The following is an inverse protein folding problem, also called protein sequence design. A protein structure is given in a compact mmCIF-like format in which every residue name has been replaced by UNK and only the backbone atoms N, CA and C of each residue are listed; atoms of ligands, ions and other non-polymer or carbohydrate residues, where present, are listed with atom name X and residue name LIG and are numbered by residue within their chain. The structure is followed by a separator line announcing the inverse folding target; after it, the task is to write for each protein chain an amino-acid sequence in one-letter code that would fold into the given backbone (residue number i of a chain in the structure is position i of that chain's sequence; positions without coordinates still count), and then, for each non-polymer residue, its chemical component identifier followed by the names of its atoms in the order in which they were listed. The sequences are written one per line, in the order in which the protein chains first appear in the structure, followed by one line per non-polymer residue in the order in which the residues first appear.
data_IF_191251511150
#
_entry.id   IF_191251511150
#
_cell.length_a   1.000
_cell.length_b   1.000
_cell.length_c   1.000
_cell.angle_alpha   90.00
_cell.angle_beta   90.00
_cell.angle_gamma   90.00
#
_symmetry.space_group_name_H-M   'P 1'
#
loop_
_entity.id
_entity.type
_entity.pdbx_description
1 polymer ?
#
# COMPACT_ATOMS: atom_id res chain seq x y z
N UNK A 1 -6.22 -27.47 19.18
CA UNK A 1 -7.72 -26.37 18.79
C UNK A 1 -7.40 -25.73 19.92
N UNK A 2 -7.28 -24.92 20.96
CA UNK A 2 -6.99 -23.99 21.80
C UNK A 2 -5.84 -23.27 21.82
N UNK A 3 -4.52 -23.89 21.22
CA UNK A 3 -3.17 -23.08 20.59
C UNK A 3 -3.38 -22.90 18.99
N UNK A 4 -4.50 -23.09 18.55
CA UNK A 4 -5.14 -22.57 17.24
C UNK A 4 -5.99 -21.42 17.03
N UNK A 5 -6.65 -20.93 18.77
CA UNK A 5 -7.49 -20.14 18.58
C UNK A 5 -6.45 -19.00 18.99
N UNK A 6 -5.62 -19.11 20.18
CA UNK A 6 -4.54 -17.76 20.18
C UNK A 6 -4.11 -17.52 19.37
N UNK A 7 -3.81 -18.13 17.99
CA UNK A 7 -2.92 -17.47 16.82
C UNK A 7 -3.87 -16.55 16.58
N UNK A 8 -5.12 -17.24 16.62
CA UNK A 8 -6.36 -16.24 15.93
C UNK A 8 -6.59 -14.44 16.24
N UNK A 9 -6.11 -14.21 17.20
CA UNK A 9 -6.37 -13.09 17.59
C UNK A 9 -5.45 -11.99 16.74
N UNK A 10 -4.31 -12.47 17.20
CA UNK A 10 -2.95 -11.82 16.28
C UNK A 10 -3.69 -11.31 14.57
N UNK A 11 -3.56 -12.76 14.43
CA UNK A 11 -4.10 -12.95 13.24
C UNK A 11 -5.24 -11.69 12.37
N UNK A 12 -6.50 -12.33 13.38
CA UNK A 12 -7.70 -10.96 13.08
C UNK A 12 -7.13 -9.44 12.72
N UNK A 13 -6.11 -9.23 13.93
CA UNK A 13 -5.45 -7.90 14.16
C UNK A 13 -4.88 -7.54 13.02
N UNK A 14 -4.68 -8.29 12.63
CA UNK A 14 -3.41 -8.05 10.66
C UNK A 14 -4.47 -7.81 9.71
N UNK A 15 -5.16 -8.64 9.34
CA UNK A 15 -6.40 -8.74 9.03
C UNK A 15 -6.95 -7.73 8.96
N UNK A 16 -8.15 -7.25 10.12
CA UNK A 16 -8.31 -5.93 10.29
C UNK A 16 -6.99 -4.91 9.65
N UNK A 17 -6.65 -4.65 10.00
CA UNK A 17 -5.27 -3.72 9.22
C UNK A 17 -5.41 -3.69 8.29
N UNK A 18 -5.33 -4.41 7.08
CA UNK A 18 -5.50 -5.28 6.13
C UNK A 18 -6.67 -4.05 5.41
N UNK A 19 -8.17 -4.57 5.50
CA UNK A 19 -8.96 -4.45 5.70
C UNK A 19 -9.49 -2.71 5.58
N UNK A 20 -8.44 -2.46 6.73
CA UNK A 20 -8.67 -0.48 6.85
C UNK A 20 -8.08 -0.07 6.28
N UNK A 21 -7.00 -0.46 5.35
CA UNK A 21 -6.36 -0.14 4.70
C UNK A 21 -6.66 0.01 3.56
N UNK A 22 -7.60 -0.91 2.76
CA UNK A 22 -8.36 -0.57 1.47
C UNK A 22 -9.79 0.30 1.43
N UNK A 23 -10.05 -0.01 2.66
CA UNK A 23 -11.22 0.82 3.36
C UNK A 23 -10.68 2.91 3.26
N UNK A 24 -9.47 2.80 3.61
CA UNK A 24 -8.37 4.09 3.69
C UNK A 24 -8.34 4.32 2.37
N UNK A 25 -7.78 3.65 1.12
CA UNK A 25 -7.75 4.18 -0.03
C UNK A 25 -9.38 4.26 -1.07
N UNK A 26 -9.92 3.39 -0.25
CA UNK A 26 -11.20 3.62 -1.51
C UNK A 26 -12.04 4.27 -1.29
N UNK A 27 -12.31 4.61 0.42
CA UNK A 27 -12.77 5.90 0.64
C UNK A 27 -12.16 7.56 0.39
N UNK A 28 -10.80 7.23 0.21
CA UNK A 28 -10.33 8.16 -0.08
C UNK A 28 -10.13 8.90 -1.74
N UNK A 29 -10.26 8.12 -2.22
CA UNK A 29 -10.21 7.92 -3.87
C UNK A 29 -12.25 8.35 -4.24
N UNK A 30 -12.64 7.94 -3.55
CA UNK A 30 -14.15 8.28 -3.56
C UNK A 30 -14.01 9.72 -2.86
N UNK A 31 -13.34 10.55 -1.70
CA UNK A 31 -13.19 11.41 -1.22
C UNK A 31 -12.96 12.78 -2.65
N UNK A 32 -11.93 12.51 -3.02
CA UNK A 32 -11.17 12.72 -4.32
C UNK A 32 -11.99 13.45 -5.14
N UNK A 33 -12.87 12.19 -5.65
CA UNK A 33 -13.80 12.50 -6.67
C UNK A 33 -14.76 13.17 -6.33
N UNK A 34 -15.89 12.85 -4.95
CA UNK A 34 -17.02 13.78 -5.01
C UNK A 34 -16.10 15.68 -4.54
N UNK A 35 -14.46 15.71 -4.25
CA UNK A 35 -14.27 17.06 -4.02
C UNK A 35 -14.36 17.66 -6.00
N UNK A 36 -13.74 16.74 -6.35
CA UNK A 36 -13.55 17.13 -7.70
C UNK A 36 -14.87 17.56 -8.33
N UNK A 37 -15.80 17.07 -8.05
CA UNK A 37 -17.19 16.78 -8.95
C UNK A 37 -18.10 18.08 -8.05
N UNK A 38 -17.18 18.75 -7.03
CA UNK A 38 -17.80 20.24 -6.66
C UNK A 38 -17.42 21.15 -6.99
N UNK A 39 -16.15 21.32 -7.81
CA UNK A 39 -15.51 22.41 -8.72
C UNK A 39 -16.38 22.70 -9.87
N UNK A 40 -17.18 21.35 -10.85
CA UNK A 40 -17.92 21.67 -11.39
C UNK A 40 -19.34 22.34 -11.12
N UNK A 41 -19.89 23.38 -12.41
CA UNK A 41 -20.65 24.48 -11.72
C UNK A 41 -22.18 23.80 -11.41
N UNK A 42 -22.31 22.55 -11.42
CA UNK A 42 -23.31 21.53 -10.54
C UNK A 42 -23.24 20.66 -9.51
N UNK A 43 -22.35 20.68 -8.54
CA UNK A 43 -21.58 20.64 -7.18
C UNK A 43 -23.03 20.69 -6.27
N UNK A 44 -23.05 19.47 -5.31
CA UNK A 44 -24.24 19.58 -4.46
C UNK A 44 -23.85 21.04 -3.47
N UNK A 45 -25.01 21.47 -3.04
CA UNK A 45 -24.80 23.08 -1.99
C UNK A 45 -23.59 22.91 -1.09
N UNK A 46 -24.26 21.66 -0.39
CA UNK A 46 -22.91 21.38 0.57
C UNK A 46 -22.15 20.21 0.80
N UNK A 47 -20.95 20.28 0.59
CA UNK A 47 -20.03 19.11 1.11
C UNK A 47 -19.96 18.46 2.42
N UNK A 48 -20.68 19.49 3.56
CA UNK A 48 -20.95 19.01 4.36
C UNK A 48 -21.84 17.63 4.86
N UNK A 49 -22.61 17.45 3.59
CA UNK A 49 -23.69 16.49 3.74
C UNK A 49 -22.56 14.75 3.36
N UNK A 50 -21.85 14.76 2.90
CA UNK A 50 -21.13 13.79 2.56
C UNK A 50 -20.30 13.38 4.22
N UNK A 51 -20.03 14.05 5.02
CA UNK A 51 -19.22 14.03 6.69
C UNK A 51 -18.98 12.28 6.59
N UNK A 52 -19.86 11.37 6.19
CA UNK A 52 -20.23 9.59 6.28
C UNK A 52 -18.67 9.17 5.58
N UNK A 53 -18.33 10.15 4.89
CA UNK A 53 -16.70 9.65 4.01
C UNK A 53 -15.65 10.51 4.68
N UNK A 54 -15.54 11.39 5.18
CA UNK A 54 -14.30 11.95 6.02
C UNK A 54 -14.19 11.28 7.03
N UNK A 55 -15.72 10.73 7.94
CA UNK A 55 -14.91 10.84 9.10
C UNK A 55 -14.33 9.34 9.17
N UNK A 56 -14.55 8.66 8.53
CA UNK A 56 -13.99 7.07 8.65
C UNK A 56 -12.50 7.26 8.16
N UNK A 57 -12.22 7.70 7.43
CA UNK A 57 -10.79 7.66 6.88
C UNK A 57 -9.52 8.84 7.94
N UNK A 58 -10.67 9.40 8.65
CA UNK A 58 -9.96 10.34 9.66
C UNK A 58 -9.82 9.53 10.64
N UNK A 59 -10.87 8.28 11.86
CA UNK A 59 -10.39 7.44 12.49
C UNK A 59 -9.54 6.48 12.09
N UNK A 60 -9.99 6.05 11.24
CA UNK A 60 -8.43 4.82 10.14
C UNK A 60 -6.94 5.37 10.29
N UNK A 61 -6.80 6.46 9.71
CA UNK A 61 -5.59 7.32 9.56
C UNK A 61 -5.18 7.57 10.80
N UNK A 62 -5.92 7.92 11.62
CA UNK A 62 -5.65 8.30 13.62
C UNK A 62 -5.67 6.67 13.74
N UNK A 63 -6.12 5.64 13.63
CA UNK A 63 -5.63 4.49 14.01
C UNK A 63 -4.41 3.67 13.83
N UNK A 64 -3.82 3.85 12.37
CA UNK A 64 -2.63 3.63 12.76
C UNK A 64 -1.60 4.58 12.66
N UNK A 65 -1.57 5.95 12.63
CA UNK A 65 -0.36 6.78 13.44
C UNK A 65 -0.61 6.20 15.04
N UNK A 66 -1.52 6.09 15.62
CA UNK A 66 -1.57 5.31 16.82
C UNK A 66 -0.53 4.32 16.66
N UNK A 67 -1.27 3.07 16.71
CA UNK A 67 -0.67 1.60 16.22
C UNK A 67 0.80 2.28 15.95
N UNK A 68 1.27 2.70 14.67
CA UNK A 68 3.48 3.43 14.46
C UNK A 68 3.26 3.42 15.89
N UNK A 69 2.84 4.93 16.58
CA UNK A 69 3.06 5.61 17.64
C UNK A 69 3.55 4.38 18.84
N UNK A 70 2.69 3.65 19.08
CA UNK A 70 2.98 2.28 20.12
C UNK A 70 3.76 1.52 19.77
N UNK A 71 3.75 1.30 18.49
CA UNK A 71 4.89 0.55 17.97
C UNK A 71 6.33 0.94 18.12
N UNK A 72 6.35 2.15 17.76
CA UNK A 72 7.79 2.93 17.92
C UNK A 72 8.14 3.14 19.42
N UNK A 73 6.79 3.58 19.99
CA UNK A 73 7.57 3.57 21.33
C UNK A 73 7.42 2.05 22.44
N UNK A 74 6.92 1.05 21.79
CA UNK A 74 7.48 -0.04 22.42
C UNK A 74 8.67 -0.06 22.31
N UNK A 75 9.36 -0.61 20.95
CA UNK A 75 10.46 -0.51 20.19
C UNK A 75 11.44 0.16 21.55
N UNK A 76 11.47 1.38 21.24
CA UNK A 76 12.29 2.45 22.34
C UNK A 76 12.51 1.69 23.52
N UNK A 77 11.34 1.58 24.23
CA UNK A 77 11.64 1.12 25.31
C UNK A 77 12.23 -0.15 25.62
N UNK A 78 12.21 -1.15 24.34
CA UNK A 78 12.90 -2.10 24.64
C UNK A 78 14.72 -2.27 24.05
N UNK A 79 14.80 -0.67 23.27
CA UNK A 79 16.04 -0.58 22.40
C UNK A 79 16.06 0.27 21.72
N UNK A 80 16.88 1.33 22.14
CA UNK A 80 16.94 2.82 21.41
C UNK A 80 16.76 2.18 19.58
N UNK A 81 18.43 1.04 19.48
CA UNK A 81 18.80 0.96 18.29
C UNK A 81 17.44 0.24 17.23
N UNK A 82 16.87 -0.51 17.84
CA UNK A 82 15.60 -1.14 17.50
C UNK A 82 14.41 -0.32 16.96
N UNK A 83 14.24 1.00 17.94
CA UNK A 83 13.57 1.83 17.23
C UNK A 83 14.12 2.83 16.35
N UNK A 84 15.19 2.91 16.15
CA UNK A 84 15.81 3.85 14.85
C UNK A 84 15.53 3.22 13.69
N UNK A 85 16.24 1.57 13.76
CA UNK A 85 15.86 0.70 12.70
C UNK A 85 14.72 0.84 12.03
N UNK A 86 13.78 0.58 13.02
CA UNK A 86 11.94 0.64 12.85
C UNK A 86 11.81 1.94 12.13
N UNK A 87 12.46 3.29 12.83
CA UNK A 87 12.00 4.34 11.70
C UNK A 87 12.59 4.97 10.79
N UNK A 88 13.47 3.93 10.41
CA UNK A 88 14.36 4.17 8.88
C UNK A 88 13.83 3.07 7.57
N UNK A 89 13.16 2.70 8.77
CA UNK A 89 12.69 1.52 7.11
C UNK A 89 11.59 1.99 6.35
N UNK A 90 12.06 2.16 5.55
CA UNK A 90 10.58 2.52 3.88
C UNK A 90 9.47 2.18 4.39
N UNK A 91 8.99 0.83 4.96
CA UNK A 91 7.34 0.32 4.75
C UNK A 91 7.28 1.20 5.78
N UNK A 92 7.73 1.57 6.94
CA UNK A 92 6.85 1.94 8.01
C UNK A 92 6.84 3.82 7.69
N UNK A 93 7.71 4.46 7.29
CA UNK A 93 8.09 5.79 6.74
C UNK A 93 6.68 5.77 5.72
N UNK A 94 6.33 4.83 4.76
CA UNK A 94 5.44 5.14 3.94
C UNK A 94 4.11 5.03 4.41
N UNK A 95 4.04 4.64 5.40
CA UNK A 95 2.87 4.14 6.39
C UNK A 95 2.21 5.24 7.23
N UNK A 96 3.61 5.62 7.45
CA UNK A 96 3.30 6.95 8.52
C UNK A 96 2.95 8.38 7.79
N UNK A 97 3.54 8.17 6.94
CA UNK A 97 3.53 9.33 5.34
C UNK A 97 2.06 9.41 4.80
N UNK A 98 1.94 8.70 4.33
CA UNK A 98 0.26 8.24 4.01
C UNK A 98 -1.02 8.89 4.79
N UNK A 99 -0.57 8.03 6.10
CA UNK A 99 -2.06 8.64 7.23
C UNK A 99 -2.03 9.77 7.33
N UNK A 100 -0.51 10.50 7.74
CA UNK A 100 -0.31 12.06 8.13
C UNK A 100 -0.82 12.53 6.41
N UNK A 101 -0.78 12.40 5.22
CA UNK A 101 -1.05 13.42 3.54
C UNK A 101 -2.37 12.82 3.98
N UNK A 102 -3.25 11.73 4.05
CA UNK A 102 -5.00 11.88 4.53
C UNK A 102 -5.56 12.58 5.38
N UNK A 103 -4.66 12.88 6.10
CA UNK A 103 -5.40 13.63 7.46
C UNK A 103 -5.36 15.34 7.39
N UNK A 104 -4.26 15.34 6.88
CA UNK A 104 -4.01 16.61 6.13
C UNK A 104 -4.88 17.33 5.07
N UNK A 105 -4.89 16.35 4.19
CA UNK A 105 -5.84 16.49 2.71
C UNK A 105 -7.31 16.44 3.37
N UNK A 106 -7.45 16.09 4.48
CA UNK A 106 -9.65 16.27 5.11
C UNK A 106 -9.08 16.96 5.93
N UNK A 107 -8.21 17.64 6.20
CA UNK A 107 -8.01 19.00 6.96
C UNK A 107 -8.31 19.79 6.52
N UNK A 108 -7.67 20.27 5.40
CA UNK A 108 -7.79 21.54 4.47
C UNK A 108 -8.73 21.21 3.49
N UNK A 109 -9.34 20.32 3.43
CA UNK A 109 -11.01 20.41 2.46
C UNK A 109 -12.19 20.90 3.77
N UNK A 110 -11.77 19.91 5.13
CA UNK A 110 -12.61 20.70 6.14
C UNK A 110 -12.76 22.43 6.01
N UNK A 111 -11.25 22.93 5.80
CA UNK A 111 -11.19 24.23 6.23
C UNK A 111 -11.44 25.80 4.84
N UNK A 112 -11.14 25.03 3.86
CA UNK A 112 -11.20 25.55 2.64
C UNK A 112 -11.39 24.46 0.90
N UNK A 113 -12.40 24.53 0.43
CA UNK A 113 -12.41 23.95 -0.22
C UNK A 113 -11.72 24.44 -1.68
N UNK A 114 -11.32 25.64 -1.64
CA UNK A 114 -10.85 26.58 -2.67
C UNK A 114 -9.41 26.51 -3.15
N UNK A 115 -8.52 25.85 -1.89
CA UNK A 115 -7.60 25.15 -2.00
C UNK A 115 -7.12 23.96 -3.10
N UNK A 116 -8.23 23.20 -3.52
CA UNK A 116 -8.10 22.49 -4.29
C UNK A 116 -7.46 22.20 -5.86
N UNK A 117 -7.84 23.34 -6.45
CA UNK A 117 -6.90 23.86 -7.86
C UNK A 117 -5.22 23.26 -7.81
N UNK A 118 -4.50 23.67 -6.37
CA UNK A 118 -3.73 23.28 -6.40
C UNK A 118 -2.98 21.89 -5.67
N UNK A 119 -3.96 21.52 -5.31
CA UNK A 119 -4.02 19.87 -4.80
C UNK A 119 -3.99 18.44 -5.13
N UNK A 120 -4.44 18.75 -6.41
CA UNK A 120 -4.70 17.85 -7.01
C UNK A 120 -3.21 16.62 -7.35
N UNK A 121 -2.17 17.91 -7.16
CA UNK A 121 -0.89 17.03 -7.61
C UNK A 121 -0.45 15.88 -5.80
N UNK A 122 -1.43 16.61 -4.44
CA UNK A 122 -1.32 16.18 -3.76
C UNK A 122 -1.56 14.58 -3.40
N UNK A 123 -3.00 15.16 -3.65
CA UNK A 123 -4.46 13.67 -3.56
C UNK A 123 -3.58 12.61 -4.72
N UNK A 124 -2.94 13.33 -5.62
CA UNK A 124 -2.22 12.17 -6.58
C UNK A 124 -0.85 11.50 -6.01
N UNK A 125 -0.22 11.78 -5.34
CA UNK A 125 1.23 11.09 -4.55
C UNK A 125 0.00 10.26 -3.24
N UNK A 126 -0.81 11.21 -2.30
CA UNK A 126 -1.53 10.71 -1.21
C UNK A 126 -1.71 9.11 -2.04
N UNK A 127 -2.69 9.22 -3.34
CA UNK A 127 -3.29 7.57 -4.09
C UNK A 127 -2.37 6.54 -3.80
N UNK A 128 -0.82 7.52 -4.50
CA UNK A 128 0.17 6.47 -4.65
C UNK A 128 0.91 5.43 -3.57
N UNK A 129 0.68 6.42 -2.30
CA UNK A 129 0.94 6.22 -1.34
C UNK A 129 0.53 4.77 -0.38
N UNK A 130 -0.96 5.60 -0.27
CA UNK A 130 -1.67 4.31 -0.08
C UNK A 130 -2.18 2.97 -0.71
N UNK A 131 -1.77 3.31 -2.54
CA UNK A 131 -1.25 1.48 -2.89
C UNK A 131 -0.14 1.08 -2.83
N UNK A 132 0.69 1.86 -2.36
CA UNK A 132 1.94 1.21 -1.94
C UNK A 132 2.08 0.59 -0.55
N UNK A 133 1.25 1.34 0.72
CA UNK A 133 0.29 0.96 1.80
C UNK A 133 -0.10 -0.46 1.75
N UNK A 134 -0.93 -0.52 0.69
CA UNK A 134 -1.82 -1.93 0.17
C UNK A 134 -0.72 -3.26 0.14
N UNK A 135 0.37 -2.77 -0.69
CA UNK A 135 1.00 -3.93 -1.23
C UNK A 135 2.36 -4.13 0.26
N UNK A 136 2.43 -2.83 1.04
CA UNK A 136 3.77 -3.24 2.30
C UNK A 136 2.61 -4.50 3.02
N UNK A 137 1.25 -4.46 2.97
CA UNK A 137 0.28 -5.14 4.31
C UNK A 137 0.37 -6.16 3.44
N UNK A 138 -0.20 -6.49 1.94
CA UNK A 138 -0.22 -7.09 1.76
C UNK A 138 0.80 -8.58 1.59
N UNK A 139 1.70 -8.13 1.36
CA UNK A 139 3.40 -8.75 1.79
C UNK A 139 3.66 -9.11 2.90
N UNK A 140 2.86 -8.57 3.87
CA UNK A 140 2.97 -9.76 5.47
C UNK A 140 2.30 -10.92 5.26
N UNK A 141 0.62 -10.67 4.51
CA UNK A 141 0.11 -11.33 4.45
C UNK A 141 0.08 -12.86 3.35
N UNK A 142 0.78 -12.45 2.24
CA UNK A 142 0.98 -13.83 1.17
C UNK A 142 2.51 -13.71 0.94
N UNK A 143 2.83 -15.00 1.33
CA UNK A 143 4.82 -15.30 1.78
C UNK A 143 5.09 -15.26 -0.38
N UNK A 144 4.17 -15.95 -0.72
CA UNK A 144 4.40 -16.16 -2.68
C UNK A 144 4.89 -13.96 -2.87
N UNK A 145 3.81 -13.11 -2.90
CA UNK A 145 3.53 -12.43 -2.87
C UNK A 145 4.65 -11.52 -2.22
N UNK A 146 5.25 -11.87 -0.98
CA UNK A 146 6.17 -11.67 -0.12
C UNK A 146 7.93 -11.41 -0.85
N UNK A 147 8.05 -12.96 -1.11
CA UNK A 147 9.28 -12.99 -2.31
C UNK A 147 9.52 -12.75 -3.55
N UNK A 148 8.31 -12.58 -4.07
CA UNK A 148 8.45 -11.46 -5.20
C UNK A 148 8.92 -10.24 -5.09
N UNK A 149 8.37 -9.15 -3.74
CA UNK A 149 8.34 -7.75 -3.65
C UNK A 149 9.92 -8.07 -3.40
N UNK A 150 10.75 -8.94 -2.27
CA UNK A 150 11.99 -8.94 -1.81
C UNK A 150 12.75 -9.23 -3.04
N UNK A 151 12.61 -9.92 -4.37
CA UNK A 151 13.37 -10.13 -5.46
C UNK A 151 12.89 -9.00 -5.96
N UNK A 152 12.43 -8.57 -6.35
CA UNK A 152 12.37 -6.90 -6.86
C UNK A 152 13.27 -5.78 -6.72
N UNK A 153 12.97 -5.88 -4.67
CA UNK A 153 13.82 -4.45 -4.37
C UNK A 153 15.22 -4.88 -4.37
N UNK A 154 15.52 -5.96 -4.45
CA UNK A 154 16.95 -6.61 -4.91
C UNK A 154 17.75 -6.67 -6.10
N UNK A 155 17.09 -6.90 -6.77
CA UNK A 155 17.11 -6.33 -8.61
C UNK A 155 17.00 -4.62 -8.76
N UNK A 156 16.37 -3.95 -7.77
CA UNK A 156 16.56 -2.74 -7.89
C UNK A 156 17.26 -2.11 -7.36
N UNK A 157 18.49 -3.23 -6.37
CA UNK A 157 19.25 -2.75 -6.02
C UNK A 157 20.66 -2.92 -6.95
N UNK A 158 20.43 -3.77 -7.70
CA UNK A 158 21.49 -4.16 -8.57
C UNK A 158 21.50 -3.23 -9.66
N UNK A 159 21.01 -2.38 -10.33
CA UNK A 159 19.91 -2.13 -11.38
C UNK A 159 20.36 -0.43 -10.92
N UNK A 160 20.11 -0.13 -10.11
CA UNK A 160 20.28 1.16 -9.41
C UNK A 160 21.59 1.81 -10.66
N UNK A 161 22.67 1.42 -10.50
CA UNK A 161 23.98 2.27 -11.24
C UNK A 161 23.16 2.13 -12.76
N UNK A 162 22.79 1.50 -13.48
CA UNK A 162 22.72 0.86 -14.43
C UNK A 162 21.49 2.34 -15.16
N UNK A 163 20.44 2.48 -13.85
CA UNK A 163 19.67 3.48 -14.51
C UNK A 163 20.07 4.71 -14.10
N UNK A 164 20.88 4.95 -13.08
CA UNK A 164 21.24 6.62 -13.13
C UNK A 164 22.52 6.86 -14.19
N UNK A 165 23.08 5.21 -14.90
CA UNK A 165 24.16 6.09 -16.08
C UNK A 165 22.63 5.98 -17.77
N UNK A 166 21.59 5.39 -17.39
CA UNK A 166 21.02 5.40 -18.24
C UNK A 166 20.36 6.82 -18.33
N UNK A 167 19.73 7.74 -17.18
CA UNK A 167 19.24 9.08 -16.88
C UNK A 167 20.58 9.73 -17.02
N UNK A 168 21.61 9.57 -17.32
CA UNK A 168 22.98 10.62 -17.69
C UNK A 168 22.65 10.51 -19.42
N UNK A 169 22.63 9.80 -19.84
CA UNK A 169 22.61 9.60 -21.58
C UNK A 169 21.20 10.39 -21.64
N UNK A 170 19.99 10.18 -21.63
CA UNK A 170 18.72 10.88 -21.31
C UNK A 170 19.09 12.34 -21.37
N UNK A 171 19.56 12.65 -20.70
CA UNK A 171 20.16 14.14 -20.29
C UNK A 171 21.24 14.65 -21.12
N UNK A 172 22.00 14.15 -21.46
CA UNK A 172 22.89 14.03 -22.76
C UNK A 172 22.02 14.38 -24.20
N UNK A 173 21.57 13.36 -24.61
CA UNK A 173 20.81 13.42 -25.56
C UNK A 173 19.18 14.41 -25.88
N UNK A 174 19.14 14.80 -24.46
CA UNK A 174 18.16 15.95 -24.11
C UNK A 174 18.78 16.83 -24.80
N UNK A 175 19.55 17.62 -24.35
CA UNK A 175 20.66 18.35 -24.33
C UNK A 175 20.95 18.81 -25.57
N UNK A 176 21.72 17.75 -26.27
CA UNK A 176 21.57 17.98 -27.91
C UNK A 176 21.05 17.76 -28.69
N UNK A 177 19.51 17.34 -28.34
CA UNK A 177 18.12 17.71 -29.22
C UNK A 177 17.81 19.01 -29.22
N UNK A 178 17.73 19.73 -27.84
CA UNK A 178 17.36 21.35 -27.34
C UNK A 178 18.40 21.74 -28.42
N UNK A 179 19.57 21.84 -28.33
CA UNK A 179 20.91 22.90 -28.76
C UNK A 179 20.53 22.56 -30.60
N UNK A 180 20.26 21.54 -31.46
CA UNK A 180 19.94 21.52 -32.55
C UNK A 180 18.41 22.18 -32.83
N UNK A 181 17.42 22.11 -32.14
CA UNK A 181 16.68 22.68 -32.58
C UNK A 181 16.39 24.48 -31.83
N UNK A 182 17.09 24.80 -30.89
CA UNK A 182 17.69 26.57 -31.02
C UNK A 182 18.50 26.93 -32.33
N UNK A 183 19.36 25.80 -32.63
CA UNK A 183 20.29 25.85 -33.71
C UNK A 183 19.26 26.43 -35.21
N UNK A 184 18.45 25.47 -35.37
CA UNK A 184 17.18 25.93 -36.37
C UNK A 184 16.39 27.28 -36.36
N UNK A 185 16.64 28.19 -35.12
CA UNK A 185 15.52 29.03 -34.92
C UNK A 185 13.69 28.32 -35.02
N UNK A 186 14.25 26.64 -34.41
CA UNK A 186 12.86 26.68 -34.37
C UNK A 186 11.84 27.39 -33.00
N UNK A 187 12.58 27.54 -32.51
CA UNK A 187 11.92 28.37 -30.97
C UNK A 187 11.83 29.72 -31.30
N UNK A 188 12.11 30.93 -31.84
CA UNK A 188 12.08 31.95 -32.57
C UNK A 188 10.90 32.28 -33.16
N UNK A 189 9.82 31.56 -33.56
CA UNK A 189 9.08 31.22 -34.60
C UNK A 189 7.53 31.66 -33.53
N UNK A 190 7.43 33.08 -33.40
CA UNK A 190 6.52 33.85 -32.63
C UNK A 190 5.22 33.37 -32.75
N UNK A 191 4.60 32.48 -33.54
CA UNK A 191 3.22 32.41 -34.11
C UNK A 191 2.92 31.23 -35.34
N UNK A 192 2.14 30.30 -34.72
CA UNK A 192 0.90 29.45 -35.64
C UNK A 192 1.88 28.24 -35.66
N UNK A 193 3.03 27.39 -35.29
CA UNK A 193 2.98 26.09 -34.86
C UNK A 193 2.53 25.41 -34.20
N UNK A 194 1.06 24.94 -34.63
CA UNK A 194 0.36 23.86 -33.39
C UNK A 194 0.68 22.77 -32.97
N UNK A 195 2.41 22.53 -33.59
CA UNK A 195 2.89 21.09 -33.11
C UNK A 195 3.67 21.09 -31.84
N UNK A 196 2.33 20.35 -30.56
CA UNK A 196 3.24 20.39 -29.68
C UNK A 196 4.40 19.81 -29.20
N UNK A 197 4.92 19.15 -29.93
CA UNK A 197 5.73 18.37 -29.81
C UNK A 197 7.24 19.61 -29.49
N UNK A 198 7.13 20.37 -30.36
CA UNK A 198 8.16 21.81 -30.62
C UNK A 198 8.05 22.24 -29.56
N UNK A 199 6.83 22.78 -28.92
CA UNK A 199 6.71 23.32 -27.90
C UNK A 199 7.58 23.08 -26.92
N UNK A 200 7.40 21.31 -26.38
CA UNK A 200 8.06 20.49 -25.33
C UNK A 200 9.32 20.89 -25.74
N UNK A 201 10.33 20.68 -26.30
CA UNK A 201 11.46 20.86 -26.83
C UNK A 201 12.29 22.68 -26.58
N UNK A 202 11.51 23.54 -26.92
CA UNK A 202 11.73 24.91 -26.72
C UNK A 202 11.14 25.40 -25.09
N UNK A 203 10.38 24.63 -24.86
CA UNK A 203 9.94 24.85 -23.51
C UNK A 203 11.61 25.54 -22.39
N UNK A 204 11.54 26.43 -21.83
CA UNK A 204 12.50 26.82 -20.60
C UNK A 204 13.25 26.01 -19.79
N UNK A 205 11.82 24.82 -19.59
CA UNK A 205 12.17 23.94 -18.49
C UNK A 205 12.95 22.65 -18.83
N UNK A 206 13.93 22.88 -18.45
CA UNK A 206 14.78 21.21 -18.58
C UNK A 206 14.19 19.81 -18.25
N UNK A 207 13.35 20.23 -17.23
CA UNK A 207 12.37 18.57 -16.89
C UNK A 207 11.48 18.57 -18.17
N UNK A 208 10.74 19.07 -18.86
CA UNK A 208 9.86 18.98 -20.19
C UNK A 208 10.58 18.81 -21.25
N UNK A 209 12.21 18.96 -21.79
CA UNK A 209 12.72 18.59 -22.64
C UNK A 209 13.22 16.95 -22.75
N UNK A 210 14.01 16.69 -21.24
CA UNK A 210 14.12 15.74 -20.44
C UNK A 210 13.01 14.37 -20.69
N UNK A 211 11.96 14.46 -20.41
CA UNK A 211 10.69 13.89 -19.94
C UNK A 211 10.28 13.85 -21.32
N UNK A 212 10.74 14.48 -22.22
CA UNK A 212 9.99 13.97 -24.13
C UNK A 212 10.92 12.92 -24.49
N UNK A 213 12.35 13.64 -23.88
CA UNK A 213 13.68 12.86 -24.74
C UNK A 213 13.21 11.69 -23.60
N UNK A 214 13.02 11.33 -22.40
CA UNK A 214 12.34 9.39 -21.50
C UNK A 214 11.25 9.50 -22.34
N UNK A 215 10.54 9.77 -23.06
CA UNK A 215 9.29 9.22 -24.00
C UNK A 215 10.17 8.80 -24.69
N UNK A 216 10.47 9.43 -25.70
CA UNK A 216 10.98 8.80 -27.17
C UNK A 216 12.16 7.29 -26.58
N UNK A 217 13.19 7.34 -25.29
CA UNK A 217 13.59 5.99 -24.86
C UNK A 217 12.55 4.84 -24.74
N UNK A 218 11.33 5.26 -24.31
CA UNK A 218 10.26 4.26 -24.35
C UNK A 218 9.82 4.04 -25.68
N UNK A 219 9.59 4.77 -26.56
CA UNK A 219 9.42 4.31 -28.12
C UNK A 219 7.86 5.57 -28.05
N UNK A 220 7.96 6.43 -27.72
CA UNK A 220 6.79 7.44 -28.28
C UNK A 220 7.43 8.34 -29.02
N UNK A 221 7.61 8.10 -30.31
CA UNK A 221 8.06 8.76 -31.21
C UNK A 221 7.08 9.27 -32.59
N UNK A 222 7.45 10.59 -32.34
CA UNK A 222 6.62 10.80 -33.44
C UNK A 222 8.23 11.10 -34.52
N UNK A 223 7.84 10.44 -35.63
CA UNK A 223 8.60 10.61 -36.80
C UNK A 223 8.88 11.34 -38.01
N UNK A 224 8.08 12.49 -37.92
CA UNK A 224 8.09 13.37 -38.19
C UNK A 224 8.55 15.16 -38.35
N UNK A 225 8.32 14.75 -36.72
CA UNK A 225 9.25 15.72 -36.32
C UNK A 225 11.17 15.76 -36.11
N UNK A 226 11.49 14.30 -36.17
CA UNK A 226 12.95 13.91 -36.47
C UNK A 226 13.39 13.96 -37.73
N UNK A 227 12.38 13.72 -38.79
CA UNK A 227 12.30 13.73 -40.02
C UNK A 227 13.10 14.96 -40.82
N UNK A 228 12.76 16.16 -40.14
CA UNK A 228 12.76 17.47 -40.26
C UNK A 228 13.92 18.10 -40.47
N UNK A 229 14.76 17.18 -40.02
CA UNK A 229 16.27 18.71 -40.34
C UNK A 229 17.29 16.83 -39.99
N UNK A 230 18.67 17.05 -40.97
CA UNK A 230 19.54 16.07 -41.23
C UNK A 230 20.27 15.86 -40.18
N UNK A 231 20.25 16.77 -39.15
CA UNK A 231 21.31 16.76 -37.78
C UNK A 231 20.19 16.08 -36.49
N UNK A 232 18.83 16.22 -36.49
CA UNK A 232 17.97 15.61 -35.74
C UNK A 232 18.04 13.83 -35.98
N UNK A 233 17.40 13.92 -37.29
CA UNK A 233 18.18 12.29 -37.57
C UNK A 233 19.24 11.53 -37.11
N UNK A 234 20.34 12.01 -37.26
CA UNK A 234 21.62 11.87 -37.10
C UNK A 234 21.68 11.53 -35.00
N UNK A 235 20.79 12.75 -34.64
CA UNK A 235 21.01 12.35 -33.75
C UNK A 235 19.94 11.12 -33.02
N UNK A 236 18.78 11.62 -33.36
CA UNK A 236 18.11 9.91 -33.32
C UNK A 236 18.46 9.30 -33.46
N UNK A 237 19.12 8.58 -34.49
CA UNK A 237 19.70 7.29 -35.32
C UNK A 237 20.51 6.85 -34.01
N UNK A 238 22.08 7.86 -33.47
CA UNK A 238 22.66 7.41 -32.52
C UNK A 238 21.75 6.89 -31.28
N UNK A 239 21.00 7.86 -30.46
CA UNK A 239 20.21 8.00 -29.61
C UNK A 239 19.67 6.34 -29.39
N UNK A 240 18.70 6.28 -30.71
CA UNK A 240 18.25 4.68 -31.09
C UNK A 240 18.90 3.47 -30.58
N UNK A 241 20.04 3.64 -31.43
CA UNK A 241 21.42 2.76 -31.36
C UNK A 241 21.78 2.47 -29.95
N UNK A 242 22.09 3.74 -29.52
CA UNK A 242 23.11 3.65 -27.91
C UNK A 242 21.66 2.68 -26.77
N UNK A 243 20.64 3.57 -27.02
CA UNK A 243 19.93 3.55 -25.84
C UNK A 243 18.78 2.38 -25.89
N UNK A 244 18.08 2.38 -27.03
CA UNK A 244 17.39 1.27 -27.66
C UNK A 244 17.77 -0.14 -27.96
N UNK A 245 18.94 -0.47 -29.05
CA UNK A 245 19.94 -1.55 -28.85
C UNK A 245 20.40 -2.21 -27.91
N UNK A 246 21.54 -1.04 -27.44
CA UNK A 246 22.36 -1.49 -26.28
C UNK A 246 22.40 -1.51 -24.70
N UNK A 247 21.22 -0.60 -24.62
CA UNK A 247 21.12 0.27 -23.44
C UNK A 247 20.21 -1.01 -22.70
N UNK A 248 18.70 -1.10 -23.59
CA UNK A 248 18.01 -2.15 -23.06
C UNK A 248 18.56 -3.62 -22.83
N UNK A 249 18.80 -4.08 -23.69
CA UNK A 249 19.52 -5.35 -24.13
C UNK A 249 20.68 -6.03 -22.67
N UNK A 250 21.48 -4.96 -22.83
CA UNK A 250 22.14 -5.17 -21.15
C UNK A 250 21.63 -5.25 -20.02
N UNK A 251 20.41 -4.21 -20.05
CA UNK A 251 19.49 -4.01 -18.72
C UNK A 251 18.49 -5.43 -18.31
N UNK A 252 18.33 -6.12 -19.62
CA UNK A 252 17.19 -7.27 -19.28
C UNK A 252 18.30 -8.19 -19.02
N UNK A 253 19.65 -8.39 -19.73
CA UNK A 253 20.31 -9.17 -19.05
C UNK A 253 20.55 -9.26 -17.56
N UNK A 254 20.79 -7.83 -17.24
CA UNK A 254 21.30 -7.40 -15.45
C UNK A 254 20.16 -8.24 -15.14
N UNK A 255 19.22 -7.54 -15.12
CA UNK A 255 17.47 -7.95 -14.78
C UNK A 255 17.24 -9.49 -14.21
N UNK A 256 18.14 -10.21 -15.53
CA UNK A 256 17.68 -11.92 -15.55
C UNK A 256 18.69 -12.34 -14.50
N UNK A 257 19.99 -11.85 -14.99
CA UNK A 257 21.25 -12.42 -13.81
C UNK A 257 20.49 -11.74 -12.26
N UNK A 258 20.52 -10.50 -12.87
CA UNK A 258 19.80 -9.77 -11.15
C UNK A 258 19.06 -11.32 -10.07
N UNK A 259 18.18 -11.49 -11.19
CA UNK A 259 16.86 -12.05 -10.54
C UNK A 259 17.09 -13.61 -10.08
N UNK A 260 17.86 -14.41 -10.83
CA UNK A 260 18.64 -15.76 -10.60
C UNK A 260 19.48 -15.56 -9.59
N UNK A 261 20.21 -14.62 -9.35
CA UNK A 261 20.72 -14.71 -8.06
C UNK A 261 20.01 -14.31 -6.96
N UNK A 262 18.81 -13.64 -6.63
CA UNK A 262 18.13 -13.23 -5.80
C UNK A 262 17.05 -14.63 -5.52
N UNK A 263 16.68 -15.83 -6.48
CA UNK A 263 16.10 -16.81 -6.11
C UNK A 263 16.20 -17.26 -4.47
N UNK A 264 17.71 -17.74 -4.26
CA UNK A 264 18.15 -18.25 -2.95
C UNK A 264 17.95 -17.36 -2.10
N UNK A 265 18.61 -16.41 -2.34
CA UNK A 265 18.22 -15.16 -1.14
C UNK A 265 17.12 -14.82 -0.17
N UNK A 266 16.23 -14.62 -1.25
CA UNK A 266 15.13 -14.40 -1.11
C UNK A 266 14.39 -15.05 0.16
N UNK A 267 14.37 -16.03 0.10
CA UNK A 267 13.85 -16.93 1.03
C UNK A 267 14.32 -16.29 2.46
N UNK A 268 15.56 -16.35 2.59
CA UNK A 268 16.29 -16.10 4.04
C UNK A 268 15.94 -14.77 4.69
N UNK A 269 15.77 -14.50 3.26
CA UNK A 269 15.06 -12.23 3.94
C UNK A 269 13.90 -12.54 4.01
N UNK A 270 13.13 -13.59 3.61
CA UNK A 270 11.73 -13.37 3.86
C UNK A 270 11.39 -13.94 5.55
N UNK A 271 12.36 -14.97 5.98
CA UNK A 271 12.35 -15.63 7.16
C UNK A 271 12.86 -14.24 7.92
N UNK A 272 14.02 -13.71 8.07
CA UNK A 272 13.94 -12.91 8.58
C UNK A 272 13.03 -11.38 8.97
N UNK A 273 12.48 -11.32 7.85
CA UNK A 273 11.27 -10.34 7.96
C UNK A 273 10.33 -10.80 8.71
N UNK A 274 9.90 -12.26 8.44
CA UNK A 274 9.06 -12.31 9.25
C UNK A 274 8.87 -12.13 10.82
N UNK A 275 10.32 -12.93 10.63
CA UNK A 275 10.72 -12.81 12.37
C UNK A 275 10.67 -11.55 13.28
N UNK A 276 11.39 -10.75 12.47
CA UNK A 276 11.12 -8.77 12.87
C UNK A 276 9.74 -8.49 13.07
N UNK A 277 8.80 -8.99 12.27
CA UNK A 277 7.20 -8.59 12.42
C UNK A 277 6.92 -9.74 14.13
N UNK A 278 7.15 -10.42 13.57
CA UNK A 278 6.59 -11.39 14.88
C UNK A 278 7.06 -10.78 16.10
N UNK A 279 8.33 -10.40 16.13
CA UNK A 279 9.08 -9.43 17.08
C UNK A 279 8.42 -8.30 17.61
N UNK A 280 8.28 -7.72 16.35
CA UNK A 280 7.08 -6.09 16.55
C UNK A 280 5.35 -6.54 17.14
N UNK A 281 5.10 -7.61 16.79
CA UNK A 281 3.63 -8.03 17.41
C UNK A 281 4.15 -8.21 18.68
N UNK A 282 5.09 -9.12 19.51
CA UNK A 282 5.10 -9.56 20.43
C UNK A 282 5.35 -8.47 21.62
N UNK A 283 6.29 -7.26 21.28
CA UNK A 283 6.85 -6.19 22.07
C UNK A 283 5.68 -5.56 22.08
N UNK A 284 4.66 -5.44 20.95
CA UNK A 284 3.42 -4.54 21.74
C UNK A 284 2.39 -5.40 22.38
N UNK A 285 2.49 -6.16 22.35
CA UNK A 285 1.71 -7.31 23.12
C UNK A 285 1.79 -7.23 24.26
N UNK A 286 3.24 -7.46 24.66
CA UNK A 286 3.99 -7.40 25.85
C UNK A 286 3.56 -6.00 26.70
N UNK A 287 3.72 -4.72 25.66
CA UNK A 287 3.44 -3.60 26.04
C UNK A 287 1.97 -3.00 26.49
N UNK A 288 0.80 -3.94 25.96
CA UNK A 288 -0.47 -4.48 26.12
C UNK A 288 -0.93 -5.11 26.61
N UNK A 289 -0.39 -5.85 27.56
CA UNK A 289 -0.58 -7.14 28.31
C UNK A 289 0.17 -7.44 29.62
N UNK A 290 -0.20 -6.37 30.95
CA UNK A 290 0.37 -6.42 31.78
C UNK A 290 0.22 -7.33 32.49
N UNK A 291 -0.51 -8.57 32.87
CA UNK A 291 -0.53 -9.40 33.64
C UNK A 291 0.19 -10.78 33.71
N UNK A 292 1.35 -10.36 32.64
CA UNK A 292 2.35 -11.42 32.56
C UNK A 292 3.29 -10.65 32.43
N UNK A 293 4.32 -11.15 33.85
CA UNK A 293 5.36 -10.67 34.83
C UNK A 293 6.49 -11.25 33.43
N UNK A 294 6.90 -10.30 32.39
CA UNK A 294 7.79 -10.42 31.86
C UNK A 294 9.03 -10.54 32.01
N UNK A 295 9.49 -12.07 31.64
CA UNK A 295 10.81 -12.49 31.69
C UNK A 295 12.04 -11.63 31.51
N UNK A 296 11.28 -10.06 30.74
CA UNK A 296 12.89 -9.79 30.70
C UNK A 296 12.67 -8.56 31.90
N UNK A 297 13.45 -8.89 32.91
CA UNK A 297 13.71 -8.20 34.51
C UNK A 297 14.30 -7.06 34.11
N UNK A 298 14.88 -6.56 32.82
CA UNK A 298 14.98 -5.02 32.60
C UNK A 298 13.99 -3.88 33.33
N UNK A 299 14.64 -3.16 34.02
CA UNK A 299 13.63 -1.89 34.32
C UNK A 299 13.49 -0.98 33.54
N UNK A 300 12.01 -1.48 32.60
CA UNK A 300 11.61 -0.27 32.05
C UNK A 300 10.55 0.18 32.55
N UNK A 301 11.01 1.87 33.12
CA UNK A 301 10.47 2.48 33.83
C UNK A 301 9.45 3.43 33.45
N UNK A 302 8.33 2.56 32.12
CA UNK A 302 7.06 3.08 32.19
C UNK A 302 6.64 3.62 33.16
N UNK A 303 5.46 4.50 33.42
CA UNK A 303 4.87 4.37 34.63
C UNK A 303 3.74 3.54 34.28
N UNK A 304 2.81 2.56 35.25
CA UNK A 304 1.67 1.85 35.03
C UNK A 304 -0.05 2.36 34.74
N UNK A 305 0.21 3.18 35.26
CA UNK A 305 -0.83 4.95 34.73
C UNK A 305 -0.71 5.19 33.06
N UNK A 306 0.32 5.55 32.46
CA UNK A 306 1.02 5.49 31.02
C UNK A 306 0.73 4.42 30.20
N UNK A 307 0.80 3.39 30.62
CA UNK A 307 0.51 2.10 30.03
C UNK A 307 -1.25 1.93 30.24
N UNK A 308 -1.42 1.90 30.86
CA UNK A 308 -2.87 2.13 31.02
C UNK A 308 -3.78 2.82 29.97
N UNK A 309 -3.67 4.06 30.08
CA UNK A 309 -3.81 4.89 29.56
C UNK A 309 -3.94 4.92 27.74
N UNK A 310 -2.55 4.77 27.72
CA UNK A 310 -2.22 4.53 26.19
C UNK A 310 -3.17 3.15 25.95
N UNK A 311 -3.51 2.14 26.47
CA UNK A 311 -4.10 0.79 25.81
C UNK A 311 -6.03 1.12 25.97
N UNK A 312 -5.70 1.86 27.11
CA UNK A 312 -7.38 2.44 26.95
C UNK A 312 -8.04 3.58 25.84
N UNK A 313 -6.43 4.56 25.34
CA UNK A 313 -6.26 5.16 23.71
C UNK A 313 -6.84 4.62 22.69
N UNK A 314 -5.69 3.02 22.78
CA UNK A 314 -5.86 2.33 21.55
C UNK A 314 -7.10 1.52 21.38
N UNK A 315 -7.75 1.26 22.62
CA UNK A 315 -8.53 0.26 22.26
C UNK A 315 -10.22 1.23 21.88
N UNK A 316 -9.98 2.68 22.21
CA UNK A 316 -11.06 3.47 22.62
C UNK A 316 -11.05 4.02 20.93
N UNK A 317 -9.84 4.11 20.31
CA UNK A 317 -9.63 4.64 18.97
C UNK A 317 -9.83 3.29 17.79
N UNK A 318 -9.55 2.16 18.16
CA UNK A 318 -9.71 0.80 17.57
C UNK A 318 -11.38 0.88 17.39
N UNK A 319 -11.78 0.75 18.50
CA UNK A 319 -12.92 0.82 18.39
C UNK A 319 -14.11 1.71 17.45
N UNK A 320 -13.57 2.94 17.68
CA UNK A 320 -13.72 4.59 17.12
C UNK A 320 -13.33 4.09 14.97
N UNK A 321 -12.64 3.81 15.23
CA UNK A 321 -12.48 3.29 14.09
C UNK A 321 -13.46 1.97 12.99
N UNK A 322 -14.03 1.73 14.04
CA UNK A 322 -14.89 0.33 13.36
C UNK A 322 -16.04 0.64 13.47
N UNK A 323 -16.69 1.26 14.09
CA UNK A 323 -17.23 2.48 13.74
C UNK A 323 -17.67 3.25 12.96
N UNK A 324 -16.59 3.56 12.37
CA UNK A 324 -16.43 4.85 11.79
C UNK A 324 -16.49 4.24 9.85
N UNK A 325 -15.86 3.27 10.24
CA UNK A 325 -16.11 2.21 9.02
C UNK A 325 -17.55 1.42 8.64
N UNK A 326 -17.91 1.14 9.58
CA UNK A 326 -19.81 1.11 9.68
C UNK A 326 -20.60 2.16 9.44
N UNK A 327 -20.29 3.13 9.81
CA UNK A 327 -20.65 4.11 9.40
C UNK A 327 -20.52 5.15 7.88
N UNK A 328 -19.53 4.91 7.54
CA UNK A 328 -19.10 5.12 6.02
C UNK A 328 -19.75 4.42 5.54
N UNK A 329 -19.47 3.06 5.84
CA UNK A 329 -20.77 1.70 4.93
C UNK A 329 -21.87 2.26 4.49
N UNK A 330 -22.85 2.42 5.98
CA UNK A 330 -24.35 2.67 5.79
C UNK A 330 -24.30 3.47 5.25
N UNK A 331 -23.66 5.20 5.26
CA UNK A 331 -23.76 6.55 4.55
C UNK A 331 -23.82 5.62 2.91
N UNK A 332 -22.81 5.43 2.91
CA UNK A 332 -22.64 5.17 1.22
C UNK A 332 -23.94 3.95 1.20
N UNK A 333 -24.43 2.96 1.21
CA UNK A 333 -25.18 2.36 0.92
C UNK A 333 -26.73 3.46 0.46
N UNK A 334 -26.87 4.63 2.07
CA UNK A 334 -28.12 5.01 1.79
C UNK A 334 -27.70 6.35 0.73
N UNK A 335 -26.68 6.36 0.17
CA UNK A 335 -25.90 7.77 -0.82
C UNK A 335 -26.80 6.50 -2.25
N UNK A 336 -26.37 5.39 -2.66
CA UNK A 336 -26.85 4.49 -3.70
C UNK A 336 -28.08 4.34 -3.60
N UNK A 337 -28.87 4.22 -2.36
CA UNK A 337 -30.45 4.53 -2.75
C UNK A 337 -31.13 5.31 -3.07
N UNK A 338 -30.04 7.11 -2.73
CA UNK A 338 -31.31 8.34 -3.30
C UNK A 338 -30.97 8.90 -4.53
N UNK A 339 -29.60 8.75 -5.05
CA UNK A 339 -28.57 9.36 -6.16
C UNK A 339 -28.60 8.23 -7.86
N UNK A 340 -29.50 8.72 -8.91
CA UNK A 340 -29.31 7.86 -10.06
C UNK A 340 -28.21 8.10 -11.13
N UNK A 341 -27.82 9.29 -10.75
CA UNK A 341 -27.51 10.29 -12.05
C UNK A 341 -25.97 10.51 -12.69
N UNK A 342 -24.96 9.56 -11.41
CA UNK A 342 -23.44 9.90 -11.82
C UNK A 342 -22.70 8.31 -11.61
N UNK A 343 -22.55 8.09 -13.00
CA UNK A 343 -22.22 6.85 -13.56
C UNK A 343 -20.63 6.52 -12.67
N UNK A 344 -19.55 7.27 -12.60
CA UNK A 344 -18.41 7.07 -12.34
C UNK A 344 -17.90 6.60 -10.50
N UNK A 345 -19.10 7.97 -10.13
CA UNK A 345 -19.48 8.42 -8.49
C UNK A 345 -20.11 6.71 -8.35
N UNK A 346 -21.01 6.21 -8.52
CA UNK A 346 -21.69 5.27 -7.96
C UNK A 346 -21.10 4.23 -8.29
N UNK A 347 -20.56 3.85 -9.83
CA UNK A 347 -19.82 2.73 -9.53
C UNK A 347 -18.47 2.39 -8.16
N UNK A 348 -17.85 3.75 -8.10
CA UNK A 348 -16.79 3.62 -7.21
C UNK A 348 -17.79 2.92 -5.61
N UNK A 349 -18.78 3.83 -5.33
CA UNK A 349 -19.49 3.35 -4.56
C UNK A 349 -20.05 2.01 -4.25
N UNK A 350 -20.53 1.55 -5.46
CA UNK A 350 -20.84 -0.36 -5.72
C UNK A 350 -19.76 -0.89 -5.07
N UNK A 351 -18.38 -0.86 -5.63
CA UNK A 351 -17.07 -1.02 -4.96
C UNK A 351 -17.02 -1.14 -3.71
N UNK A 352 -16.52 0.31 -2.98
CA UNK A 352 -16.97 0.55 -1.81
C UNK A 352 -17.95 -0.67 -1.00
N UNK A 353 -19.22 -0.61 -1.45
CA UNK A 353 -20.06 -1.52 -0.55
C UNK A 353 -19.97 -2.97 -0.87
N UNK A 354 -19.17 -3.26 -1.90
CA UNK A 354 -19.00 -4.93 -1.92
C UNK A 354 -17.88 -4.85 -1.22
N UNK A 355 -17.00 -4.39 -1.09
CA UNK A 355 -15.80 -4.71 -0.24
C UNK A 355 -16.54 -4.59 1.09
N UNK A 356 -16.96 -3.42 1.40
CA UNK A 356 -17.37 -3.47 3.16
C UNK A 356 -18.58 -4.78 3.42
N UNK A 357 -19.46 -5.09 2.34
CA UNK A 357 -19.99 -6.35 2.73
C UNK A 357 -19.22 -7.76 2.63
N UNK A 358 -18.63 -7.92 2.48
CA UNK A 358 -17.69 -8.93 1.87
C UNK A 358 -16.68 -8.87 3.82
N UNK A 359 -16.12 -7.36 4.29
CA UNK A 359 -15.36 -7.46 5.52
C UNK A 359 -16.23 -7.86 6.49
N UNK A 360 -18.05 -6.97 6.23
CA UNK A 360 -18.80 -7.29 7.52
C UNK A 360 -19.04 -8.61 7.43
N UNK A 361 -19.29 -9.57 6.34
CA UNK A 361 -19.96 -10.56 6.16
C UNK A 361 -18.96 -11.76 7.21
N UNK A 362 -17.32 -11.35 6.80
CA UNK A 362 -16.02 -12.15 7.53
C UNK A 362 -16.32 -11.53 8.94
N UNK A 363 -16.00 -10.28 9.62
CA UNK A 363 -16.19 -9.72 10.54
C UNK A 363 -17.23 -10.47 11.56
N UNK A 364 -18.47 -10.38 11.30
CA UNK A 364 -19.71 -11.63 11.57
C UNK A 364 -19.11 -13.24 11.71
N UNK A 365 -18.57 -13.46 10.70
CA UNK A 365 -18.61 -14.84 10.19
C UNK A 365 -17.35 -15.75 11.97
N UNK A 366 -16.32 -14.62 11.94
CA UNK A 366 -15.45 -14.37 13.09
C UNK A 366 -15.92 -14.56 14.37
N UNK A 367 -17.05 -13.27 14.35
CA UNK A 367 -17.31 -13.56 15.75
C UNK A 367 -18.55 -14.34 16.40
N UNK A 368 -19.19 -14.71 15.22
CA UNK A 368 -20.27 -15.74 15.69
C UNK A 368 -19.43 -17.50 15.54
N UNK A 369 -18.50 -17.74 15.36
CA UNK A 369 -17.26 -18.74 15.41
C UNK A 369 -16.51 -18.84 16.76
N UNK A 370 -16.34 -17.27 17.36
CA UNK A 370 -15.77 -17.34 18.46
C UNK A 370 -16.79 -17.06 19.66
N UNK A 371 -18.00 -16.25 19.82
CA UNK A 371 -19.17 -16.83 20.28
C UNK A 371 -19.86 -17.98 20.99
N UNK A 372 -19.52 -18.87 19.56
CA UNK A 372 -20.25 -20.62 19.52
C UNK A 372 -19.09 -21.05 20.33
N UNK A 373 -17.60 -20.79 19.95
CA UNK A 373 -16.50 -21.89 20.79
C UNK A 373 -16.49 -21.29 22.16
N UNK A 374 -16.65 -20.67 22.40
CA UNK A 374 -17.35 -20.15 24.13
C UNK A 374 -18.24 -20.93 24.62
N UNK A 375 -19.38 -20.89 24.17
CA UNK A 375 -20.88 -21.07 24.64
C UNK A 375 -20.73 -23.25 24.14
N UNK A 376 -20.11 -23.88 23.53
CA UNK A 376 -19.46 -25.10 23.41
C UNK A 376 -18.63 -25.59 24.62
N UNK A 377 -17.69 -24.76 24.92
CA UNK A 377 -16.74 -25.00 26.47
C UNK A 377 -17.49 -24.71 27.12
N UNK A 378 -18.27 -24.08 27.16
CA UNK A 378 -19.22 -24.05 28.55
C UNK A 378 -20.57 -25.25 29.19
N UNK A 379 -21.13 -25.52 27.40
CA UNK A 379 -22.09 -26.77 27.57
C UNK A 379 -21.93 -27.56 26.52
N UNK A 380 -21.14 -28.58 26.56
CA UNK A 380 -20.75 -29.36 25.20
C UNK A 380 -22.29 -30.35 24.91
N UNK A 381 -23.52 -29.95 25.34
CA UNK A 381 -24.88 -31.07 25.25
C UNK A 381 -25.78 -30.12 24.54
N UNK A 382 -25.38 -28.44 24.63
CA UNK A 382 -26.51 -27.74 23.87
C UNK A 382 -26.26 -27.50 22.30
N UNK A 383 -25.03 -27.91 21.32
CA UNK A 383 -25.19 -27.43 20.17
C UNK A 383 -26.10 -28.75 19.40
N UNK A 384 -27.29 -27.99 19.32
CA UNK A 384 -28.70 -28.55 17.90
C UNK A 384 -27.79 -28.75 16.89
N UNK A 385 -28.32 -29.94 16.45
CA UNK A 385 -27.77 -30.49 14.81
C UNK A 385 -27.33 -29.18 13.63
N UNK A 386 -28.17 -28.16 13.61
CA UNK A 386 -28.67 -27.10 12.85
C UNK A 386 -27.28 -26.27 13.20
N UNK A 387 -26.92 -25.98 14.19
CA UNK A 387 -25.99 -25.03 14.73
C UNK A 387 -24.53 -25.30 14.23
N UNK A 388 -24.54 -26.56 14.45
CA UNK A 388 -23.22 -27.48 13.96
C UNK A 388 -23.21 -27.63 12.82
N UNK A 389 -24.15 -27.68 11.78
CA UNK A 389 -23.48 -27.19 10.10
C UNK A 389 -23.73 -25.70 9.73
N UNK A 390 -24.47 -25.24 10.40
CA UNK A 390 -24.27 -23.59 10.42
C UNK A 390 -22.52 -23.32 10.58
N UNK A 391 -21.89 -23.08 11.68
CA UNK A 391 -20.73 -23.64 12.18
C UNK A 391 -19.52 -23.72 11.16
N UNK A 392 -19.67 -25.10 10.88
CA UNK A 392 -19.12 -25.65 9.81
C UNK A 392 -19.14 -24.80 7.92
N UNK A 393 -20.14 -24.59 7.85
CA UNK A 393 -19.90 -23.55 6.74
C UNK A 393 -19.38 -22.24 7.00
N UNK A 394 -19.58 -21.63 8.02
CA UNK A 394 -18.62 -20.99 8.73
C UNK A 394 -17.45 -20.91 8.64
N UNK A 395 -16.83 -21.57 8.95
CA UNK A 395 -15.34 -22.29 9.32
C UNK A 395 -14.88 -22.27 7.98
N UNK A 396 -15.60 -22.85 6.86
CA UNK A 396 -15.37 -23.38 5.48
C UNK A 396 -14.93 -21.87 5.15
N UNK A 397 -16.19 -21.18 5.07
CA UNK A 397 -15.72 -20.04 4.24
C UNK A 397 -14.62 -19.21 4.55
N UNK A 398 -14.69 -18.97 6.02
CA UNK A 398 -13.45 -18.55 6.22
C UNK A 398 -12.02 -18.70 5.88
N UNK A 399 -12.09 -20.64 6.29
CA UNK A 399 -10.63 -21.32 5.23
C UNK A 399 -10.85 -20.59 3.82
N UNK A 400 -11.70 -21.01 3.11
CA UNK A 400 -11.89 -19.85 1.69
C UNK A 400 -11.20 -19.07 1.62
N UNK A 401 -11.51 -17.56 2.14
CA UNK A 401 -11.54 -16.36 2.32
C UNK A 401 -9.94 -16.63 2.79
N UNK A 402 -9.04 -17.26 3.97
CA UNK A 402 -7.80 -17.41 4.19
C UNK A 402 -7.09 -17.95 3.08
N UNK A 403 -7.33 -19.02 2.34
CA UNK A 403 -6.84 -19.54 1.24
C UNK A 403 -6.73 -18.47 -0.06
N UNK A 404 -7.86 -17.59 -0.15
CA UNK A 404 -7.39 -16.37 -1.35
C UNK A 404 -6.77 -15.56 -1.23
N UNK A 405 -6.28 -15.46 0.22
CA UNK A 405 -5.43 -14.30 0.54
C UNK A 405 -4.41 -15.18 0.56
N UNK A 406 -3.76 -16.25 0.29
CA UNK A 406 -2.71 -17.05 0.28
C UNK A 406 -2.05 -17.83 1.76
N UNK A 407 -2.95 -17.62 2.60
CA UNK A 407 -2.23 -17.93 3.82
C UNK A 407 -1.83 -19.59 3.79
N UNK A 408 -2.69 -20.40 2.92
CA UNK A 408 -2.52 -22.36 3.06
C UNK A 408 -1.52 -22.09 2.56
N UNK A 409 -1.05 -21.54 1.37
CA UNK A 409 0.58 -21.57 0.50
C UNK A 409 1.67 -21.92 1.50
N UNK A 410 1.83 -21.26 2.84
CA UNK A 410 2.67 -21.04 3.89
C UNK A 410 2.85 -22.87 4.28
N UNK A 411 1.62 -22.93 4.79
CA UNK A 411 1.76 -23.94 6.25
C UNK A 411 2.31 -25.27 4.85
N UNK A 412 2.27 -25.42 3.87
CA UNK A 412 2.44 -26.36 2.86
C UNK A 412 4.11 -26.35 2.39
N UNK A 413 4.56 -25.42 2.53
CA UNK A 413 5.96 -25.11 2.52
C UNK A 413 6.70 -25.74 3.82
N UNK A 414 6.32 -25.48 4.42
CA UNK A 414 6.70 -26.22 5.90
C UNK A 414 6.63 -27.46 6.00
N UNK A 415 5.71 -28.35 5.62
CA UNK A 415 5.90 -29.07 5.28
C UNK A 415 6.35 -30.15 4.73
N UNK A 416 6.78 -29.83 3.58
CA UNK A 416 8.00 -29.91 2.18
C UNK A 416 8.96 -30.14 2.61
N UNK A 417 9.71 -28.76 3.17
CA UNK A 417 11.27 -28.84 3.90
C UNK A 417 11.47 -30.44 4.85
N UNK A 418 10.33 -29.89 5.93
CA UNK A 418 10.67 -31.01 6.95
C UNK A 418 10.47 -32.88 6.07
N UNK A 419 9.92 -33.40 5.30
CA UNK A 419 9.58 -33.93 4.66
C UNK A 419 11.11 -34.98 3.94
N UNK A 420 11.98 -33.79 3.60
CA UNK A 420 13.21 -34.12 3.03
C UNK A 420 14.29 -33.96 4.17
N UNK A 421 14.02 -33.05 5.14
CA UNK A 421 14.92 -33.43 5.89
C UNK A 421 14.84 -34.83 6.59
N UNK A 422 13.76 -35.12 6.91
CA UNK A 422 13.64 -36.53 7.18
C UNK A 422 14.22 -37.69 6.26
N UNK A 423 14.17 -37.58 5.22
CA UNK A 423 14.82 -38.47 4.33
C UNK A 423 15.95 -38.62 4.65
N UNK A 424 16.72 -37.34 4.68
CA UNK A 424 18.08 -37.34 4.60
C UNK A 424 18.70 -37.78 5.77
N UNK A 425 18.17 -38.03 6.33
CA UNK A 425 18.17 -38.28 8.02
C UNK A 425 18.46 -40.27 7.63
N UNK A 426 17.46 -40.26 7.13
CA UNK A 426 16.54 -42.48 6.95
C UNK A 426 18.07 -43.00 6.48
N UNK A 427 19.23 -41.95 5.23
CA UNK A 427 19.74 -43.06 4.98
C UNK A 427 21.20 -42.62 5.26
N UNK A 428 21.90 -42.44 6.29
CA UNK A 428 22.65 -43.43 6.60
C UNK A 428 22.20 -44.29 8.01
#
# INVERSE_FOLDING_TARGET
TASTIRKSISFFVLLLDFFYAIFLLMGYRLHVEFALSYDSVDGPVNYRDYKFLSIPMNFISGYFLLKEGITVLSLYLTSETLARRYCTSWGNILDVASAFMVLSFGGTLLYNAQLLENQGFVASITMMLLWLRIINQYKIMNSSFALFVYSVKEVIRKVKWFLLFLMLIVFMFSDAVRAVVAARGDCLKDSLIDDPYIQEFCSDGFVATTVRMYSVLVGDVSLEYFQSSGAMVTVFVFFSFFSIIILFNILIAIIINAYESTKERTREIFGRARVEYAAHLIARKQFMSPSETSDFHNDTFVPRSLRKCVRAAYFAISACALFAVEYGFAGAVYYLMLEQDKDMIRSLMIVYVSVGGVFNAYIISVAVTTLFFQCEQSNPSAGGKVVKRLMRGLEKAVTLFHQLLGFNEDMALDLSDDVDEVKCLGSE
#
